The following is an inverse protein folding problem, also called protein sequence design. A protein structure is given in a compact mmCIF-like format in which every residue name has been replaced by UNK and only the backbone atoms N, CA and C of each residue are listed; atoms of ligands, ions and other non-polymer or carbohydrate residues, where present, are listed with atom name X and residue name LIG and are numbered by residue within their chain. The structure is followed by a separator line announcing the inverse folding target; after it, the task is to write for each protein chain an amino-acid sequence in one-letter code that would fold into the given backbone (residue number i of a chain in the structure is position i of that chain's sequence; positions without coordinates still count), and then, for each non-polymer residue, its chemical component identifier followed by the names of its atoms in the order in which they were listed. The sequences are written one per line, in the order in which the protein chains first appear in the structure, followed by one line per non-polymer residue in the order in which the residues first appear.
data_IF_079266267453
#
_entry.id   IF_079266267453
#
_cell.length_a   1.000
_cell.length_b   1.000
_cell.length_c   1.000
_cell.angle_alpha   90.00
_cell.angle_beta   90.00
_cell.angle_gamma   90.00
#
_symmetry.space_group_name_H-M   'P 1'
#
loop_
_entity.id
_entity.type
_entity.pdbx_description
1 polymer ?
#
# COMPACT_ATOMS: atom_id res chain seq x y z
N UNK A 1 19.57 -35.81 1.85
CA UNK A 1 19.63 -34.18 2.48
C UNK A 1 18.24 -33.48 2.56
N UNK A 2 17.80 -33.88 4.12
CA UNK A 2 16.42 -33.09 4.41
C UNK A 2 16.71 -31.32 5.08
N UNK A 3 17.97 -31.56 5.53
CA UNK A 3 18.58 -30.44 5.58
C UNK A 3 18.39 -29.04 4.86
N UNK A 4 18.88 -29.39 3.73
CA UNK A 4 19.13 -28.60 2.45
C UNK A 4 17.70 -27.66 1.93
N UNK A 5 16.85 -28.95 2.15
CA UNK A 5 15.46 -28.52 1.33
C UNK A 5 15.24 -27.91 2.52
N UNK A 6 14.84 -27.67 4.01
CA UNK A 6 14.59 -27.42 5.05
C UNK A 6 15.04 -25.89 5.21
N UNK A 7 16.55 -25.66 4.71
CA UNK A 7 17.19 -24.37 4.13
C UNK A 7 16.87 -23.79 3.13
N UNK A 8 16.46 -24.05 2.36
CA UNK A 8 16.24 -23.88 1.08
C UNK A 8 14.48 -23.10 1.24
N UNK A 9 13.58 -23.89 2.07
CA UNK A 9 12.11 -23.51 2.55
C UNK A 9 12.15 -22.23 3.27
N UNK A 10 13.34 -22.51 4.34
CA UNK A 10 13.06 -21.45 4.75
C UNK A 10 13.55 -19.83 4.61
N UNK A 11 14.76 -19.83 3.99
CA UNK A 11 15.33 -18.56 2.71
C UNK A 11 13.61 -17.95 2.08
N UNK A 12 13.41 -19.16 1.14
CA UNK A 12 11.94 -18.52 0.29
C UNK A 12 11.33 -17.96 1.22
N UNK A 13 10.68 -18.57 2.38
CA UNK A 13 9.54 -18.48 3.00
C UNK A 13 10.05 -16.36 4.31
N UNK A 14 11.97 -16.33 4.31
CA UNK A 14 11.76 -15.31 4.96
C UNK A 14 12.04 -14.27 3.37
N UNK A 15 12.38 -14.52 2.41
CA UNK A 15 12.40 -13.81 1.52
C UNK A 15 10.68 -13.11 0.95
N UNK A 16 9.95 -14.36 0.90
CA UNK A 16 8.39 -14.29 -0.11
C UNK A 16 8.03 -13.09 1.51
N UNK A 17 7.92 -13.17 2.93
CA UNK A 17 7.35 -12.43 4.11
C UNK A 17 8.28 -11.08 3.87
N UNK A 18 9.46 -11.29 3.68
CA UNK A 18 10.23 -9.64 3.39
C UNK A 18 9.31 -8.94 1.95
N UNK A 19 8.43 -9.62 1.12
CA UNK A 19 7.45 -9.00 0.80
C UNK A 19 6.67 -7.92 1.06
N UNK A 20 6.94 -7.13 1.37
CA UNK A 20 5.97 -5.76 2.28
C UNK A 20 5.63 -5.16 1.47
N UNK A 21 4.41 -5.50 1.17
CA UNK A 21 3.66 -4.42 0.49
C UNK A 21 3.59 -2.90 1.18
N UNK A 22 2.73 -2.94 2.33
CA UNK A 22 2.72 -1.47 2.55
C UNK A 22 4.32 -0.86 2.76
N UNK A 23 5.26 -1.32 3.34
CA UNK A 23 6.34 -0.82 3.15
C UNK A 23 7.29 -0.67 1.94
N UNK A 24 6.29 -1.31 0.65
CA UNK A 24 7.29 -0.83 -0.57
C UNK A 24 6.27 0.34 -0.91
N UNK A 25 4.97 0.60 -0.19
CA UNK A 25 4.52 1.64 -0.52
C UNK A 25 5.05 2.84 -0.19
N UNK A 26 5.31 2.62 0.93
CA UNK A 26 5.91 4.15 1.95
C UNK A 26 7.55 4.50 1.65
N UNK A 27 8.28 3.33 0.81
CA UNK A 27 9.51 3.50 0.30
C UNK A 27 9.53 4.34 -0.94
N UNK A 28 8.40 4.04 -1.98
CA UNK A 28 8.23 4.67 -3.08
C UNK A 28 7.24 5.85 -3.03
N UNK A 29 6.21 6.07 -1.97
CA UNK A 29 4.95 7.13 -1.83
C UNK A 29 5.53 7.57 -0.96
N UNK A 30 6.18 9.00 -0.60
CA UNK A 30 6.51 10.05 0.38
C UNK A 30 5.26 11.30 0.24
N UNK A 31 4.89 11.84 1.49
CA UNK A 31 4.46 12.83 1.44
C UNK A 31 5.44 13.61 2.11
N UNK A 32 4.96 15.15 1.78
CA UNK A 32 5.76 16.24 2.17
C UNK A 32 4.52 17.56 2.29
N UNK A 33 4.67 17.86 3.54
CA UNK A 33 2.96 18.75 3.50
C UNK A 33 1.59 18.41 3.09
N UNK A 34 1.41 19.09 2.03
CA UNK A 34 0.55 19.20 1.19
C UNK A 34 0.99 18.31 -0.49
N UNK A 35 1.91 17.85 -0.63
CA UNK A 35 2.47 17.23 -1.71
C UNK A 35 3.08 16.54 -1.60
N UNK A 36 2.71 15.11 -2.40
CA UNK A 36 2.66 13.79 -2.54
C UNK A 36 3.80 13.05 -3.79
N UNK A 37 4.57 12.74 -3.37
CA UNK A 37 5.62 12.29 -4.17
C UNK A 37 5.69 10.97 -4.39
N UNK A 38 5.59 10.45 -6.10
CA UNK A 38 6.04 9.40 -6.12
C UNK A 38 6.73 8.80 -7.42
N UNK A 39 8.06 8.61 -7.22
CA UNK A 39 9.15 8.88 -7.75
C UNK A 39 9.39 10.14 -8.74
N UNK A 40 8.98 10.78 -9.64
CA UNK A 40 9.36 12.00 -9.99
C UNK A 40 8.27 12.96 -10.01
N UNK A 41 7.04 12.09 -10.41
CA UNK A 41 5.93 12.97 -10.10
C UNK A 41 5.55 13.82 -8.55
N UNK A 42 5.07 15.03 -8.68
CA UNK A 42 4.84 15.56 -7.44
C UNK A 42 3.32 15.82 -7.74
N UNK A 43 2.82 16.01 -6.80
CA UNK A 43 1.19 16.04 -6.72
C UNK A 43 0.69 16.95 -5.51
N UNK A 44 0.23 18.59 -5.52
CA UNK A 44 -0.03 19.34 -4.91
C UNK A 44 -1.50 18.44 -4.33
N UNK A 45 -1.62 17.97 -3.13
CA UNK A 45 -3.28 17.49 -2.67
C UNK A 45 -4.36 18.85 -2.51
N UNK A 46 -3.74 20.26 -2.54
CA UNK A 46 -4.41 21.08 -2.30
C UNK A 46 -5.30 21.56 -3.56
N UNK A 47 -4.94 21.11 -4.62
CA UNK A 47 -5.50 21.48 -5.94
C UNK A 47 -6.75 20.12 -6.11
N UNK A 48 -7.11 19.50 -5.18
CA UNK A 48 -8.26 18.48 -4.81
C UNK A 48 -9.09 18.67 -3.85
N UNK A 49 -10.40 18.68 -4.09
CA UNK A 49 -11.14 18.88 -3.32
C UNK A 49 -11.42 17.46 -2.37
N UNK A 50 -11.33 16.45 -2.87
CA UNK A 50 -11.83 14.77 -2.65
C UNK A 50 -10.33 14.15 -3.39
N UNK A 51 -10.10 13.04 -2.19
CA UNK A 51 -8.96 11.99 -2.53
C UNK A 51 -10.32 10.91 -2.96
N UNK A 52 -9.76 9.92 -3.81
CA UNK A 52 -10.50 9.08 -3.92
C UNK A 52 -9.49 7.74 -4.18
N UNK A 53 -9.60 6.49 -3.58
CA UNK A 53 -8.64 5.24 -3.67
C UNK A 53 -9.28 4.48 -4.32
N UNK A 54 -9.00 3.87 -5.27
CA UNK A 54 -9.18 2.04 -6.65
C UNK A 54 -8.08 1.92 -6.21
N UNK A 55 -8.29 0.35 -5.69
CA UNK A 55 -6.84 -0.59 -5.39
C UNK A 55 -7.70 -2.05 -6.15
N UNK A 56 -6.77 -2.42 -6.92
CA UNK A 56 -7.47 -3.49 -7.69
C UNK A 56 -6.02 -4.77 -7.47
N UNK A 57 -6.65 -5.93 -7.03
CA UNK A 57 -5.57 -6.73 -7.37
C UNK A 57 -5.88 -8.06 -5.83
N UNK A 58 -5.14 -8.82 -5.56
CA UNK A 58 -4.97 -9.58 -4.14
C UNK A 58 -3.90 -8.86 -3.11
N UNK A 59 -3.29 -7.56 -3.52
CA UNK A 59 -2.58 -7.20 -2.31
C UNK A 59 -3.59 -5.68 -2.63
N UNK A 60 -4.43 -5.83 -3.20
CA UNK A 60 -5.10 -4.09 -2.99
C UNK A 60 -5.00 -3.88 -1.63
N UNK A 61 -5.53 -4.32 -0.55
CA UNK A 61 -5.89 -4.32 0.98
C UNK A 61 -4.81 -3.83 1.60
N UNK A 62 -3.41 -4.17 0.92
CA UNK A 62 -2.24 -4.21 1.97
C UNK A 62 -1.47 -2.74 0.97
N UNK A 63 -2.15 -2.32 -0.13
CA UNK A 63 -1.48 -1.21 -0.69
C UNK A 63 -2.60 0.00 0.15
N UNK A 64 -3.64 -0.60 -0.32
CA UNK A 64 -4.77 0.45 0.78
C UNK A 64 -4.38 0.99 1.56
N UNK A 65 -3.65 0.00 2.41
CA UNK A 65 -2.93 -0.11 4.01
C UNK A 65 -1.82 1.24 4.32
N UNK A 66 -1.01 0.93 3.54
CA UNK A 66 0.58 1.51 3.30
C UNK A 66 0.22 2.82 2.87
N UNK A 67 -0.60 2.88 1.73
CA UNK A 67 -1.28 4.32 1.07
C UNK A 67 -1.63 5.58 2.81
N UNK A 68 -2.39 4.55 3.43
CA UNK A 68 -2.97 5.41 4.59
C UNK A 68 -2.04 6.19 5.19
N UNK A 69 -1.13 4.83 5.70
CA UNK A 69 0.05 5.40 6.87
C UNK A 69 0.95 6.80 5.91
N UNK A 70 1.28 6.68 4.79
CA UNK A 70 1.56 7.84 4.30
C UNK A 70 0.99 8.96 4.13
N UNK A 71 -0.15 9.05 4.37
CA UNK A 71 -1.09 10.16 3.79
C UNK A 71 -1.57 10.84 5.04
N UNK A 72 -1.34 9.55 6.32
CA UNK A 72 -1.89 10.26 8.02
C UNK A 72 -0.55 11.32 8.10
N UNK A 73 -1.08 12.27 8.89
CA UNK A 73 -2.45 12.41 9.04
C UNK A 73 -3.19 13.49 8.45
N UNK A 74 -3.01 13.64 7.14
CA UNK A 74 -3.66 14.72 7.06
C UNK A 74 -4.71 14.86 5.63
N UNK A 75 -5.31 13.23 5.35
CA UNK A 75 -6.01 13.09 4.41
C UNK A 75 -7.12 12.11 4.74
N UNK A 76 -8.49 12.51 4.49
CA UNK A 76 -9.30 11.44 4.48
C UNK A 76 -9.68 11.09 3.18
N UNK A 77 -9.72 9.53 3.28
CA UNK A 77 -9.72 8.73 1.70
C UNK A 77 -11.15 7.96 1.75
N UNK A 78 -11.82 8.07 0.44
CA UNK A 78 -12.69 6.97 0.38
C UNK A 78 -12.12 6.38 -0.99
N UNK A 79 -13.04 5.00 -1.13
CA UNK A 79 -12.71 4.21 -1.84
C UNK A 79 -13.11 2.60 -2.04
N UNK A 80 -12.68 2.02 -2.84
CA UNK A 80 -12.63 0.67 -3.29
C UNK A 80 -11.95 -0.07 -3.43
N UNK A 81 -11.43 -1.47 -2.83
CA UNK A 81 -10.65 -1.98 -2.89
C UNK A 81 -11.31 -3.74 -3.34
N UNK A 82 -10.18 -4.37 -4.25
CA UNK A 82 -10.88 -5.21 -5.05
C UNK A 82 -9.78 -6.39 -4.89
N UNK A 83 -9.75 -8.13 -4.73
CA UNK A 83 -9.01 -8.87 -5.11
C UNK A 83 -9.65 -10.30 -4.57
N UNK A 84 -9.34 -10.97 -5.35
CA UNK A 84 -9.82 -12.40 -5.19
C UNK A 84 -11.32 -12.77 -4.70
N UNK A 85 -11.89 -12.35 -5.58
CA UNK A 85 -13.40 -12.12 -5.66
C UNK A 85 -14.33 -11.80 -4.65
N UNK A 86 -13.70 -10.76 -3.72
CA UNK A 86 -14.28 -10.27 -2.76
C UNK A 86 -13.80 -8.68 -3.26
N UNK A 87 -14.67 -7.78 -3.13
CA UNK A 87 -14.73 -6.46 -3.27
C UNK A 87 -15.39 -5.77 -2.57
N UNK A 88 -14.42 -4.93 -1.50
CA UNK A 88 -15.05 -4.29 -0.22
C UNK A 88 -14.82 -2.99 -0.71
N UNK A 89 -15.97 -2.03 -0.07
CA UNK A 89 -16.21 -0.71 0.22
C UNK A 89 -14.85 -0.10 0.86
N UNK A 90 -13.95 0.62 1.29
CA UNK A 90 -13.18 1.48 2.06
C UNK A 90 -13.25 2.76 2.22
N UNK A 91 -14.31 2.56 3.21
CA UNK A 91 -14.30 3.77 4.26
C UNK A 91 -13.47 4.24 5.62
N UNK A 92 -12.35 4.72 5.33
CA UNK A 92 -11.19 4.93 6.35
C UNK A 92 -11.63 6.25 7.12
N UNK A 93 -12.46 6.31 8.02
CA UNK A 93 -12.61 7.55 9.01
C UNK A 93 -11.67 7.59 10.10
N UNK A 94 -11.54 8.73 10.25
CA UNK A 94 -11.17 9.46 11.19
C UNK A 94 -11.51 10.99 11.50
#
# INVERSE_FOLDING_TARGET
MPQLKQLARQIFHETLAAIDIAGTMQRKLQRKGAVLMCGEMRIDLRNFEKLRVVAIGKAAHAMVEGLTQVLAPFVRMEGVEGGGGDSRAVEKMR
#
